data_IF_855822773725
#
_entry.id   IF_855822773725
#
_cell.length_a   1.000
_cell.length_b   1.000
_cell.length_c   1.000
_cell.angle_alpha   90.00
_cell.angle_beta   90.00
_cell.angle_gamma   90.00
#
_symmetry.space_group_name_H-M   'P 1'
#
loop_
_entity.id
_entity.type
_entity.pdbx_description
1 polymer ?
#
# COMPACT_ATOMS: atom_id res chain seq x y z
N UNK A 1 -15.98 6.13 -7.23
CA UNK A 1 -13.92 5.72 -6.56
C UNK A 1 -14.15 7.13 -6.87
N UNK A 2 -13.87 7.82 -5.75
CA UNK A 2 -13.19 9.75 -5.81
C UNK A 2 -11.95 9.73 -5.98
N UNK A 3 -11.14 9.20 -6.99
CA UNK A 3 -9.30 9.73 -7.34
C UNK A 3 -8.54 8.43 -6.31
N UNK A 4 -8.81 7.80 -5.95
CA UNK A 4 -8.11 7.09 -4.90
C UNK A 4 -7.17 6.23 -5.79
N UNK A 5 -5.95 6.26 -5.00
CA UNK A 5 -5.15 5.30 -6.25
C UNK A 5 -5.08 4.20 -6.01
N UNK A 6 -5.14 3.36 -6.93
CA UNK A 6 -5.41 2.13 -6.84
C UNK A 6 -4.08 0.93 -7.44
N UNK A 7 -3.88 0.01 -6.96
CA UNK A 7 -3.05 -1.36 -8.09
C UNK A 7 -3.62 -1.62 -9.23
N UNK A 8 -2.04 -0.78 -10.46
CA UNK A 8 -2.56 -1.35 -11.96
C UNK A 8 -3.02 -2.41 -12.15
N UNK A 9 -4.14 -2.47 -13.08
CA UNK A 9 -4.99 -3.73 -13.28
C UNK A 9 -5.46 -4.34 -13.07
N UNK A 10 -5.97 -3.65 -11.21
CA UNK A 10 -7.00 -4.18 -10.22
C UNK A 10 -7.72 -2.62 -9.83
N UNK A 11 -8.86 -3.04 -9.02
CA UNK A 11 -9.52 -2.23 -8.72
C UNK A 11 -9.44 -2.24 -6.91
N UNK A 12 -7.97 -2.59 -6.55
CA UNK A 12 -7.54 -3.15 -5.02
C UNK A 12 -7.03 -1.48 -4.34
N UNK A 13 -7.11 -0.51 -3.65
CA UNK A 13 -6.63 0.70 -3.43
C UNK A 13 -5.49 0.21 -2.86
N UNK A 14 -4.54 1.42 -3.03
CA UNK A 14 -3.04 1.20 -2.98
C UNK A 14 -3.43 0.79 -1.22
N UNK A 15 -3.89 1.86 -0.68
CA UNK A 15 -4.23 2.25 0.93
C UNK A 15 -4.60 0.79 1.47
N UNK A 16 -5.21 -0.60 1.46
CA UNK A 16 -5.67 -1.18 1.11
C UNK A 16 -4.71 -2.09 1.89
N UNK A 17 -3.37 -2.66 0.76
CA UNK A 17 -2.88 -3.56 0.82
C UNK A 17 -1.62 -3.10 1.74
N UNK A 18 -1.28 -1.38 1.84
CA UNK A 18 -0.56 -0.98 2.89
C UNK A 18 -0.76 -0.76 4.17
N UNK A 19 -2.24 -0.86 4.38
CA UNK A 19 -2.71 -0.91 5.85
C UNK A 19 -3.09 -2.31 6.18
N UNK A 20 -2.64 -3.55 5.41
CA UNK A 20 -2.92 -5.09 6.03
C UNK A 20 -1.37 -4.89 6.25
N UNK A 21 -0.16 -4.50 5.77
CA UNK A 21 0.86 -4.57 5.99
C UNK A 21 1.60 -4.19 7.21
N UNK A 22 0.43 -2.48 7.46
CA UNK A 22 0.65 -2.22 8.61
C UNK A 22 -0.35 -2.85 10.04
N UNK A 23 -0.75 -3.81 9.55
CA UNK A 23 -1.37 -4.55 10.69
C UNK A 23 -0.16 -5.77 11.00
N UNK A 24 0.76 -5.93 10.34
CA UNK A 24 2.00 -7.27 10.37
C UNK A 24 1.40 -8.11 9.27
N UNK A 25 0.67 -8.23 8.59
CA UNK A 25 0.42 -8.99 7.55
C UNK A 25 1.94 -9.38 6.97
N UNK A 26 1.87 -10.49 6.37
CA UNK A 26 2.84 -10.79 5.33
C UNK A 26 2.68 -10.68 3.77
N UNK A 27 3.74 -10.45 2.80
CA UNK A 27 3.24 -10.42 1.33
C UNK A 27 2.54 -11.73 0.91
N UNK A 28 2.90 -12.68 1.69
CA UNK A 28 3.00 -14.46 1.46
C UNK A 28 1.58 -14.39 1.80
N UNK A 29 0.95 -14.00 3.19
CA UNK A 29 -0.45 -14.06 3.56
C UNK A 29 -1.41 -13.04 2.60
N UNK A 30 -1.08 -12.29 2.39
CA UNK A 30 -1.76 -11.37 1.60
C UNK A 30 -2.11 -11.78 0.22
N UNK A 31 -1.29 -12.31 -0.59
CA UNK A 31 -1.55 -12.53 -1.84
C UNK A 31 -2.85 -13.74 -2.23
N UNK A 32 -2.85 -14.93 -1.19
CA UNK A 32 -3.09 -15.84 -1.14
C UNK A 32 -4.83 -15.13 -1.15
N UNK A 33 -5.67 -14.15 -0.38
CA UNK A 33 -6.27 -13.39 -0.34
C UNK A 33 -7.03 -12.61 -1.36
N UNK A 34 -5.96 -11.91 -2.46
CA UNK A 34 -6.26 -11.46 -3.16
C UNK A 34 -5.31 -12.28 -5.17
N UNK A 35 -6.24 -12.54 -5.46
CA UNK A 35 -5.41 -13.52 -6.91
C UNK A 35 -5.10 -12.74 -7.65
N UNK A 36 -5.69 -11.28 -8.04
CA UNK A 36 -5.37 -10.42 -8.81
C UNK A 36 -3.68 -9.55 -8.47
N UNK A 37 -3.41 -9.70 -7.02
CA UNK A 37 -2.06 -9.18 -6.95
C UNK A 37 -0.89 -10.12 -7.47
N UNK A 38 0.27 -9.36 -7.56
CA UNK A 38 1.30 -10.48 -7.82
C UNK A 38 2.31 -9.67 -6.59
N UNK A 39 3.58 -10.25 -6.26
CA UNK A 39 4.23 -9.70 -5.09
C UNK A 39 4.88 -8.11 -5.90
N UNK A 40 5.25 -7.40 -6.92
CA UNK A 40 5.35 -7.05 -7.79
C UNK A 40 4.73 -6.06 -7.95
N UNK A 41 3.13 -6.16 -7.44
CA UNK A 41 2.45 -4.82 -7.26
C UNK A 41 2.15 -4.47 -5.86
N UNK A 42 2.56 -5.13 -4.63
CA UNK A 42 2.97 -4.97 -3.72
C UNK A 42 4.21 -4.06 -3.28
N UNK A 43 5.42 -4.33 -3.83
CA UNK A 43 6.80 -3.43 -3.93
C UNK A 43 6.24 -2.46 -4.84
N UNK A 44 5.55 -2.50 -5.84
CA UNK A 44 5.50 -0.49 -6.61
C UNK A 44 4.38 -0.41 -5.39
N UNK A 45 3.33 -0.78 -4.79
CA UNK A 45 2.77 -0.08 -3.81
C UNK A 45 3.27 0.92 -2.82
N UNK A 46 4.35 -0.05 -2.51
CA UNK A 46 5.64 0.13 -1.30
C UNK A 46 6.25 1.69 -1.55
N UNK A 47 6.88 1.40 -2.84
CA UNK A 47 7.48 2.30 -3.32
C UNK A 47 6.83 3.55 -3.44
N UNK A 48 5.23 3.57 -3.81
CA UNK A 48 3.92 4.86 -4.59
C UNK A 48 3.39 5.34 -2.81
N UNK A 49 3.79 4.59 -1.62
CA UNK A 49 3.19 4.80 -0.65
C UNK A 49 4.97 5.64 0.15
N UNK A 50 5.85 5.25 -0.38
CA UNK A 50 6.97 5.76 0.79
C UNK A 50 7.16 6.89 -0.43
N UNK A 51 7.28 7.28 -1.70
CA UNK A 51 7.05 8.82 -2.61
C UNK A 51 6.13 9.80 -1.79
N UNK A 52 4.87 9.48 -1.70
CA UNK A 52 3.95 9.96 -1.38
C UNK A 52 3.69 10.55 -0.26
N UNK A 53 4.84 9.81 0.89
CA UNK A 53 5.09 10.81 1.97
C UNK A 53 6.04 11.56 2.04
N UNK A 54 6.91 11.15 1.25
CA UNK A 54 8.11 12.53 0.94
C UNK A 54 7.77 13.46 0.10
N UNK A 55 6.87 13.45 -0.38
CA UNK A 55 6.23 14.36 -1.19
C UNK A 55 5.17 15.45 -0.10
N UNK A 56 4.64 14.83 1.26
CA UNK A 56 3.67 15.25 1.83
C UNK A 56 5.19 15.48 3.00
N UNK A 57 5.38 16.67 3.42
CA UNK A 57 5.78 16.79 5.12
C UNK A 57 4.77 16.32 5.86
N UNK A 58 4.46 15.01 6.93
CA UNK A 58 4.05 14.82 7.53
C UNK A 58 4.41 15.83 8.39
N UNK A 59 3.15 16.17 9.49
CA UNK A 59 4.03 16.54 10.97
C UNK A 59 3.98 15.14 11.24
N UNK A 60 5.45 14.98 11.47
CA UNK A 60 6.05 13.64 12.08
C UNK A 60 5.81 14.20 13.63
N UNK A 61 4.66 13.36 14.42
CA UNK A 61 4.74 13.83 15.96
C UNK A 61 6.23 13.28 16.24
N UNK A 62 6.89 13.95 17.44
CA UNK A 62 8.10 13.58 17.80
C UNK A 62 7.05 12.39 18.98
N UNK A 63 8.13 11.55 18.47
CA UNK A 63 8.46 10.45 19.63
C UNK A 63 8.81 10.54 20.87
N UNK A 64 7.48 10.95 21.63
CA UNK A 64 8.18 10.93 23.64
C UNK A 64 8.90 10.03 23.90
#
# INVERSE_FOLDING_TARGET
MGGVPCIAGTRIPIATVIGLLGQGETIESILPEYPTLIRDHILAALRFAARAVNERELPLRPSA
#
